data_IF_015752992048
#
_entry.id   IF_015752992048
#
_cell.length_a   1.000
_cell.length_b   1.000
_cell.length_c   1.000
_cell.angle_alpha   90.00
_cell.angle_beta   90.00
_cell.angle_gamma   90.00
#
_symmetry.space_group_name_H-M   'P 1'
#
loop_
_entity.id
_entity.type
_entity.pdbx_description
1 polymer ?
#
# COMPACT_ATOMS: atom_id res chain seq x y z
N UNK A 1 -11.87 87.96 3.06
CA UNK A 1 -10.83 86.46 3.97
C UNK A 1 -12.02 85.29 3.58
N UNK A 2 -11.28 84.32 2.87
CA UNK A 2 -11.98 82.99 2.30
C UNK A 2 -11.31 82.15 2.87
N UNK A 3 -11.77 81.00 3.76
CA UNK A 3 -11.29 80.15 4.65
C UNK A 3 -11.46 78.95 3.30
N UNK A 4 -10.60 78.51 3.38
CA UNK A 4 -10.52 77.08 2.23
C UNK A 4 -10.86 75.94 3.75
N UNK A 5 -11.94 75.33 3.81
CA UNK A 5 -11.63 73.76 3.74
C UNK A 5 -10.89 72.38 2.92
N UNK A 6 -10.01 71.85 3.45
CA UNK A 6 -9.84 70.75 3.07
C UNK A 6 -10.12 69.49 3.86
N UNK A 7 -10.93 68.73 2.74
CA UNK A 7 -11.45 67.64 3.48
C UNK A 7 -10.31 66.51 3.74
N UNK A 8 -10.28 65.66 4.96
CA UNK A 8 -9.30 64.91 5.27
C UNK A 8 -10.15 63.60 4.92
N UNK A 9 -8.90 62.69 3.57
CA UNK A 9 -9.46 61.16 3.10
C UNK A 9 -8.76 60.32 4.22
N UNK A 10 -9.99 59.63 5.33
CA UNK A 10 -9.05 58.15 6.08
C UNK A 10 -9.43 57.28 4.47
N UNK A 11 -8.43 56.47 4.44
CA UNK A 11 -7.99 55.40 4.38
C UNK A 11 -8.16 54.29 5.27
N UNK A 12 -8.87 53.71 5.55
CA UNK A 12 -9.26 52.11 5.96
C UNK A 12 -8.92 50.90 5.09
N UNK A 13 -7.63 51.17 5.82
CA UNK A 13 -6.68 49.78 5.40
C UNK A 13 -7.50 48.46 6.44
N UNK A 14 -8.18 47.73 5.34
CA UNK A 14 -8.73 46.50 6.10
C UNK A 14 -7.77 45.45 5.79
N UNK A 15 -7.35 45.00 7.16
CA UNK A 15 -6.36 44.01 7.43
C UNK A 15 -7.08 42.71 7.30
N UNK A 16 -7.12 41.93 6.13
CA UNK A 16 -7.57 40.91 5.57
C UNK A 16 -6.59 39.43 6.29
N UNK A 17 -7.27 39.20 7.40
CA UNK A 17 -6.69 37.86 8.10
C UNK A 17 -7.09 36.83 7.53
N UNK A 18 -6.47 36.66 6.63
CA UNK A 18 -6.15 35.02 5.90
C UNK A 18 -5.84 33.85 7.26
N UNK A 19 -6.34 32.98 7.02
CA UNK A 19 -6.89 32.41 7.72
C UNK A 19 -5.30 31.20 7.03
N UNK A 20 -3.97 31.16 7.57
CA UNK A 20 -2.98 30.77 7.20
C UNK A 20 -2.86 29.03 7.21
N UNK A 21 -3.57 28.98 6.26
CA UNK A 21 -3.19 27.23 5.71
C UNK A 21 -1.44 27.22 5.59
N UNK A 22 -1.16 26.44 7.01
CA UNK A 22 0.33 26.03 6.73
C UNK A 22 1.15 26.15 5.41
N UNK A 23 2.12 27.22 4.59
CA UNK A 23 2.62 26.97 3.11
C UNK A 23 3.05 25.58 3.16
N UNK A 24 3.39 24.49 2.31
CA UNK A 24 3.89 23.50 2.66
C UNK A 24 5.51 23.58 1.51
N UNK A 25 5.22 24.78 1.62
CA UNK A 25 6.61 25.48 0.57
C UNK A 25 6.69 25.33 -0.70
N UNK A 26 5.65 24.88 -0.99
CA UNK A 26 5.26 25.02 -2.93
C UNK A 26 5.63 23.72 -2.82
N UNK A 27 5.85 22.49 -1.69
CA UNK A 27 5.30 21.18 -2.33
C UNK A 27 3.97 20.86 -2.71
N UNK A 28 4.00 19.58 -3.74
CA UNK A 28 2.80 19.26 -3.50
C UNK A 28 2.27 18.33 -2.47
N UNK A 29 1.05 18.43 -1.72
CA UNK A 29 0.08 16.88 -0.78
C UNK A 29 -0.03 16.00 -1.72
N UNK A 30 0.26 14.93 -0.99
CA UNK A 30 -0.32 13.58 -1.69
C UNK A 30 -0.43 13.08 -0.61
N UNK A 31 -1.66 12.66 -0.16
CA UNK A 31 -2.44 11.03 0.09
C UNK A 31 -2.22 10.11 -0.30
N UNK A 32 -1.61 9.22 0.50
CA UNK A 32 -1.61 7.28 0.46
C UNK A 32 -2.49 6.63 1.31
N UNK A 33 -3.27 6.09 1.12
CA UNK A 33 -4.18 5.72 1.36
C UNK A 33 -3.92 4.36 2.64
N UNK A 34 -2.80 3.69 2.21
CA UNK A 34 -1.86 2.66 3.01
C UNK A 34 -0.59 2.67 2.36
N UNK A 35 0.32 1.95 3.24
CA UNK A 35 1.79 2.05 3.61
C UNK A 35 2.21 1.75 2.34
N UNK A 36 2.39 0.79 1.71
CA UNK A 36 3.05 0.34 -0.18
C UNK A 36 2.43 1.91 -0.82
N UNK A 37 1.72 2.37 -1.00
CA UNK A 37 0.75 3.40 -1.40
C UNK A 37 2.02 4.65 -1.15
N UNK A 38 2.16 5.06 0.05
CA UNK A 38 2.72 6.05 0.87
C UNK A 38 4.33 6.03 0.40
N UNK A 39 4.95 4.50 0.55
CA UNK A 39 6.24 4.26 -0.25
C UNK A 39 6.54 4.48 -1.48
N UNK A 40 5.46 4.11 -2.42
CA UNK A 40 5.46 4.57 -4.03
C UNK A 40 5.50 5.86 -3.92
N UNK A 41 4.66 6.69 -3.21
CA UNK A 41 4.68 8.19 -3.59
C UNK A 41 5.64 9.25 -2.76
N UNK A 42 6.00 8.44 -1.70
CA UNK A 42 7.70 9.20 -1.53
C UNK A 42 8.64 8.78 -2.30
N UNK A 43 8.87 7.47 -2.66
CA UNK A 43 9.97 7.20 -3.53
C UNK A 43 9.81 7.89 -5.13
N UNK A 44 8.55 8.36 -5.74
CA UNK A 44 8.68 8.85 -6.90
C UNK A 44 8.53 10.50 -6.89
N UNK A 45 7.86 10.62 -5.77
CA UNK A 45 7.64 12.13 -5.69
C UNK A 45 9.01 12.66 -5.29
N UNK A 46 9.90 12.22 -3.99
CA UNK A 46 10.96 12.97 -3.30
C UNK A 46 10.94 13.97 -2.17
N UNK A 47 11.43 14.78 -2.88
CA UNK A 47 12.01 16.42 -1.99
C UNK A 47 11.38 16.95 -2.72
N UNK A 48 10.25 17.23 -3.91
CA UNK A 48 9.18 18.24 -4.20
C UNK A 48 7.71 17.63 -3.39
N UNK A 49 7.35 16.72 -2.51
CA UNK A 49 6.26 16.40 -2.16
C UNK A 49 5.73 16.02 -0.82
N UNK A 50 4.91 16.40 -0.43
CA UNK A 50 4.15 16.15 1.15
C UNK A 50 3.54 14.83 1.40
N UNK A 51 4.41 13.67 2.07
CA UNK A 51 3.39 12.57 1.84
C UNK A 51 2.46 12.44 3.37
N UNK A 52 1.13 11.93 3.13
CA UNK A 52 0.80 11.64 4.16
C UNK A 52 0.43 10.13 4.04
N UNK A 53 -0.01 9.31 4.94
CA UNK A 53 -0.01 8.23 4.70
C UNK A 53 -1.83 8.41 5.94
N UNK A 54 -2.49 7.82 5.64
CA UNK A 54 -3.96 8.19 5.87
C UNK A 54 -3.69 6.81 6.90
N UNK A 55 -3.31 5.78 7.24
CA UNK A 55 -2.68 4.63 8.05
C UNK A 55 -1.92 4.82 8.98
N UNK A 56 -2.11 4.21 10.43
CA UNK A 56 -0.88 4.77 11.24
C UNK A 56 0.13 3.64 11.33
N UNK A 57 1.32 3.93 11.57
CA UNK A 57 2.20 2.88 11.75
C UNK A 57 1.66 1.38 12.27
N UNK A 58 1.77 0.27 11.92
CA UNK A 58 1.02 -0.60 12.53
C UNK A 58 -0.42 -1.09 12.86
N UNK A 59 -1.49 -0.28 12.15
CA UNK A 59 -2.59 -0.45 12.17
C UNK A 59 -2.77 -1.00 11.10
N UNK A 60 -3.80 -1.73 11.15
CA UNK A 60 -4.57 -2.86 9.84
C UNK A 60 -5.75 -1.74 9.19
N UNK A 61 -5.03 -1.71 7.53
CA UNK A 61 -5.32 -0.93 6.73
C UNK A 61 -6.70 -0.79 5.83
N UNK A 62 -7.38 -2.74 6.24
CA UNK A 62 -8.96 -2.17 5.79
C UNK A 62 -9.46 -1.85 5.99
N UNK A 63 -10.00 -1.84 7.37
CA UNK A 63 -11.15 -1.36 7.76
C UNK A 63 -10.64 0.61 8.67
N UNK A 64 -9.83 1.03 7.89
CA UNK A 64 -9.52 2.58 8.00
C UNK A 64 -11.41 3.33 8.14
N UNK A 65 -11.07 3.72 9.41
CA UNK A 65 -12.23 5.00 9.69
C UNK A 65 -11.17 6.48 9.48
N UNK A 66 -11.94 7.37 8.83
CA UNK A 66 -11.08 8.46 8.49
C UNK A 66 -12.03 9.91 9.48
N UNK A 67 -10.97 10.16 10.01
CA UNK A 67 -11.33 11.68 10.96
C UNK A 67 -11.94 12.79 10.14
N UNK A 68 -12.87 13.63 10.38
CA UNK A 68 -13.15 14.51 9.81
C UNK A 68 -11.96 15.54 9.04
N UNK A 69 -10.54 15.87 9.99
CA UNK A 69 -9.37 16.50 10.07
C UNK A 69 -8.58 15.56 8.37
N UNK A 70 -8.95 14.34 8.37
CA UNK A 70 -8.69 13.30 7.24
C UNK A 70 -9.21 13.39 5.89
N UNK A 71 -10.70 13.59 6.45
CA UNK A 71 -11.87 13.92 5.07
C UNK A 71 -11.29 14.97 4.42
N UNK A 72 -11.03 16.15 4.96
CA UNK A 72 -10.85 17.49 4.29
C UNK A 72 -9.45 17.45 3.98
N UNK A 73 -8.48 16.44 4.38
CA UNK A 73 -6.99 16.41 3.84
C UNK A 73 -7.28 15.91 2.25
N UNK A 74 -7.85 14.33 2.23
CA UNK A 74 -8.05 13.95 1.26
C UNK A 74 -8.85 14.56 -0.14
N UNK A 75 -10.25 15.30 0.37
CA UNK A 75 -10.44 16.57 -0.83
C UNK A 75 -9.43 17.51 -1.23
N UNK A 76 -8.52 18.21 -0.31
CA UNK A 76 -7.88 19.11 -0.78
C UNK A 76 -6.48 18.65 -1.36
N UNK A 77 -5.78 16.93 -1.57
CA UNK A 77 -4.71 16.41 -1.61
C UNK A 77 -4.64 17.01 -3.44
N UNK A 78 -3.25 17.14 -3.47
CA UNK A 78 -2.88 17.24 -5.10
C UNK A 78 -3.45 16.07 -6.10
N UNK A 79 -2.89 14.94 -5.34
CA UNK A 79 -3.00 13.32 -5.64
C UNK A 79 -3.74 12.37 -4.18
N UNK A 80 -4.37 11.86 -4.61
CA UNK A 80 -4.98 10.81 -3.56
C UNK A 80 -4.31 9.08 -4.47
N UNK A 81 -3.46 8.57 -3.49
CA UNK A 81 -2.78 7.34 -3.97
C UNK A 81 -3.24 6.20 -3.53
N UNK A 82 -4.93 5.61 -3.91
CA UNK A 82 -5.76 4.39 -3.49
C UNK A 82 -5.80 3.22 -4.09
N UNK A 83 -6.32 2.74 -4.16
CA UNK A 83 -6.95 0.93 -4.41
C UNK A 83 -8.58 1.15 -4.78
N UNK A 84 -9.48 1.46 -5.42
CA UNK A 84 -10.69 1.37 -5.33
C UNK A 84 -11.60 0.14 -4.79
N UNK A 85 -12.22 -0.11 -4.26
CA UNK A 85 -12.59 -1.14 -3.42
C UNK A 85 -12.05 -1.90 -2.22
N UNK A 86 -10.73 -1.17 -1.98
CA UNK A 86 -10.30 -1.18 -0.91
C UNK A 86 -10.53 -1.33 0.81
N UNK A 87 -11.05 0.45 0.86
CA UNK A 87 -11.14 1.34 1.95
C UNK A 87 -11.89 2.11 1.30
N UNK A 88 -13.36 1.22 1.81
CA UNK A 88 -14.56 2.32 1.82
C UNK A 88 -14.66 3.77 2.22
N UNK A 89 -14.47 3.88 3.22
CA UNK A 89 -14.17 5.10 3.66
C UNK A 89 -13.23 6.29 2.98
N UNK A 90 -12.60 5.89 2.27
CA UNK A 90 -11.91 6.48 1.26
C UNK A 90 -12.48 6.93 0.19
N UNK A 91 -13.16 5.86 -1.17
CA UNK A 91 -13.71 5.48 -1.64
C UNK A 91 -15.01 6.75 -2.12
N UNK A 92 -15.81 6.81 -0.34
CA UNK A 92 -16.57 7.44 -0.46
C UNK A 92 -16.21 8.75 -0.62
N UNK A 93 -15.40 9.43 -0.20
CA UNK A 93 -14.58 10.96 0.00
C UNK A 93 -14.43 10.95 -1.24
N UNK A 94 -13.78 10.58 -1.89
CA UNK A 94 -13.15 10.48 -3.72
C UNK A 94 -14.42 10.49 -4.38
N UNK A 95 -15.75 9.78 -4.08
CA UNK A 95 -16.77 9.43 -4.89
C UNK A 95 -17.54 11.01 -4.79
N UNK A 96 -17.20 11.84 -3.95
CA UNK A 96 -17.90 13.59 -3.28
C UNK A 96 -17.02 14.64 -4.09
N UNK A 97 -15.76 13.90 -4.45
CA UNK A 97 -14.76 15.20 -5.01
C UNK A 97 -13.27 15.01 -4.37
N UNK A 98 -12.73 14.76 -5.24
CA UNK A 98 -11.24 14.48 -4.83
C UNK A 98 -10.30 14.17 -6.33
N UNK A 99 -8.95 14.24 -6.10
CA UNK A 99 -7.55 13.56 -6.91
C UNK A 99 -7.38 12.51 -7.03
N UNK A 100 -7.82 11.77 -7.19
CA UNK A 100 -7.80 9.96 -6.87
C UNK A 100 -6.76 9.78 -7.87
N UNK A 101 -5.72 8.84 -7.65
CA UNK A 101 -5.19 7.82 -8.56
C UNK A 101 -5.31 6.74 -8.37
N UNK A 102 -6.44 5.70 -8.72
CA UNK A 102 -6.40 4.29 -8.41
C UNK A 102 -5.69 3.56 -9.02
N UNK A 103 -4.91 2.72 -8.02
CA UNK A 103 -3.96 1.88 -8.30
C UNK A 103 -4.66 0.70 -9.60
N UNK A 104 -5.94 0.43 -8.89
CA UNK A 104 -6.34 -0.86 -9.76
C UNK A 104 -6.98 -0.49 -10.74
N UNK A 105 -7.19 0.43 -11.21
CA UNK A 105 -7.68 1.24 -12.78
C UNK A 105 -5.73 1.20 -14.09
N UNK A 106 -4.89 1.38 -13.46
CA UNK A 106 -3.28 1.44 -14.00
C UNK A 106 -3.02 0.20 -14.10
N UNK A 107 -3.06 -0.93 -13.26
CA UNK A 107 -2.23 -2.29 -12.95
C UNK A 107 -3.39 -3.47 -13.38
N UNK A 108 -4.44 -3.24 -13.30
CA UNK A 108 -5.89 -4.38 -13.43
C UNK A 108 -5.66 -4.86 -12.35
N UNK A 109 -7.00 -5.48 -11.96
CA UNK A 109 -7.22 -5.99 -11.03
C UNK A 109 -7.34 -7.77 -11.54
N UNK A 110 -7.21 -8.15 -9.84
CA UNK A 110 -7.64 -10.01 -10.18
C UNK A 110 -9.14 -9.89 -9.94
N UNK A 111 -9.59 -11.24 -10.71
CA UNK A 111 -11.34 -11.25 -10.57
C UNK A 111 -12.12 -11.42 -9.43
N UNK A 112 -11.57 -11.77 -8.48
CA UNK A 112 -11.76 -11.93 -7.21
C UNK A 112 -12.23 -10.36 -6.39
N UNK A 113 -11.62 -9.55 -6.62
CA UNK A 113 -10.91 -8.21 -6.45
C UNK A 113 -10.23 -7.96 -5.56
N UNK A 114 -8.54 -9.03 -4.96
CA UNK A 114 -8.00 -9.23 -4.03
C UNK A 114 -7.71 -7.81 -4.33
N UNK A 115 -7.33 -7.05 -3.30
CA UNK A 115 -6.86 -5.38 -2.89
C UNK A 115 -5.47 -5.27 -2.99
N UNK A 116 -4.86 -6.64 -2.60
CA UNK A 116 -3.31 -6.83 -2.72
C UNK A 116 -2.12 -6.68 -3.61
N UNK A 117 -2.49 -5.66 -4.97
CA UNK A 117 -1.91 -5.37 -5.91
C UNK A 117 -0.33 -4.92 -5.69
N UNK A 118 0.20 -4.47 -4.85
CA UNK A 118 1.55 -4.16 -4.42
C UNK A 118 2.46 -5.49 -3.99
N UNK A 119 2.12 -6.16 -4.07
CA UNK A 119 3.27 -7.51 -3.54
C UNK A 119 3.27 -8.15 -4.88
N UNK A 120 2.75 -7.40 -5.99
CA UNK A 120 3.88 -8.19 -7.05
C UNK A 120 4.10 -6.72 -7.93
N UNK A 121 6.05 -6.88 -7.80
CA UNK A 121 6.78 -5.86 -8.48
C UNK A 121 6.26 -5.52 -9.77
N UNK A 122 5.93 -6.46 -10.54
CA UNK A 122 5.94 -5.51 -11.83
C UNK A 122 4.67 -5.03 -12.14
N UNK A 123 3.54 -4.55 -11.53
CA UNK A 123 2.21 -4.23 -11.40
C UNK A 123 2.77 -2.69 -10.66
N UNK A 124 3.75 -2.51 -9.65
CA UNK A 124 4.14 -1.94 -8.97
C UNK A 124 4.98 -0.74 -9.76
N UNK A 125 5.72 -1.31 -10.87
CA UNK A 125 6.72 -0.99 -11.71
C UNK A 125 5.75 0.39 -12.85
N UNK A 126 4.50 -0.76 -13.36
CA UNK A 126 3.55 0.09 -14.34
C UNK A 126 2.86 1.72 -12.98
N UNK A 127 2.36 1.45 -11.98
CA UNK A 127 2.20 2.01 -10.86
C UNK A 127 2.81 3.06 -10.17
N UNK A 128 4.51 3.18 -10.51
CA UNK A 128 5.36 4.28 -10.02
C UNK A 128 5.12 5.25 -11.42
N UNK A 129 5.18 4.67 -12.79
CA UNK A 129 5.20 4.86 -13.91
C UNK A 129 4.18 6.32 -13.83
N UNK A 130 2.58 5.30 -13.51
CA UNK A 130 1.86 6.40 -13.91
C UNK A 130 1.31 7.62 -12.50
N UNK A 131 2.01 7.25 -11.89
CA UNK A 131 2.20 8.24 -10.54
C UNK A 131 2.85 9.62 -10.79
N UNK A 132 4.32 8.71 -11.63
CA UNK A 132 5.41 10.20 -12.24
C UNK A 132 4.18 11.05 -12.84
N UNK A 133 3.93 10.66 -13.75
CA UNK A 133 2.94 11.47 -14.99
C UNK A 133 1.34 12.18 -14.17
N UNK A 134 1.35 11.19 -13.24
CA UNK A 134 -0.01 12.30 -12.38
C UNK A 134 0.70 13.02 -11.74
N UNK A 135 1.75 13.03 -11.35
CA UNK A 135 2.68 14.04 -10.21
C UNK A 135 2.67 15.86 -11.39
N UNK A 136 3.83 14.51 -12.50
CA UNK A 136 3.93 15.87 -13.48
C UNK A 136 2.52 16.53 -14.22
N UNK A 137 1.57 16.37 -14.06
CA UNK A 137 0.82 16.90 -14.62
C UNK A 137 0.18 17.97 -13.72
N UNK A 138 0.35 17.82 -12.71
CA UNK A 138 0.11 18.56 -11.32
C UNK A 138 1.09 19.53 -11.14
N UNK A 139 2.29 19.18 -10.96
CA UNK A 139 3.39 20.16 -11.17
C UNK A 139 4.78 19.64 -12.37
N UNK A 140 4.39 20.65 -13.32
CA UNK A 140 5.06 20.29 -14.47
C UNK A 140 6.52 20.69 -14.24
N UNK A 141 7.22 21.92 -13.44
CA UNK A 141 8.63 22.48 -12.85
C UNK A 141 8.93 21.08 -12.96
N UNK A 142 8.84 20.31 -12.16
CA UNK A 142 9.63 18.68 -11.10
C UNK A 142 8.70 17.81 -12.52
N UNK A 143 8.82 17.60 -13.13
CA UNK A 143 8.19 16.50 -13.92
C UNK A 143 9.15 15.95 -14.42
N UNK A 144 10.29 16.24 -15.12
CA UNK A 144 11.66 15.35 -15.18
C UNK A 144 12.05 14.76 -14.31
N UNK A 145 12.13 15.39 -12.63
CA UNK A 145 12.57 14.45 -11.79
C UNK A 145 11.03 13.69 -11.08
N UNK A 146 10.15 13.61 -11.15
CA UNK A 146 9.47 12.76 -11.12
C UNK A 146 9.40 11.62 -11.90
N UNK A 147 9.79 11.82 -12.92
CA UNK A 147 10.25 10.29 -14.29
C UNK A 147 11.13 9.74 -13.49
N UNK A 148 12.35 10.54 -13.51
CA UNK A 148 13.86 10.47 -13.49
C UNK A 148 13.75 9.02 -11.98
N UNK A 149 13.00 9.65 -10.98
CA UNK A 149 12.78 8.72 -9.51
C UNK A 149 11.86 7.73 -9.87
N UNK A 150 11.20 7.88 -10.81
CA UNK A 150 10.06 6.58 -11.30
C UNK A 150 10.82 5.70 -12.10
N UNK A 151 11.73 5.70 -12.58
CA UNK A 151 12.66 5.01 -13.47
C UNK A 151 13.15 4.39 -12.71
N UNK A 152 13.72 4.97 -11.41
CA UNK A 152 15.11 3.91 -10.39
C UNK A 152 13.59 3.53 -9.65
N UNK A 153 12.79 3.84 -9.35
CA UNK A 153 11.84 2.55 -8.68
C UNK A 153 11.41 1.75 -9.43
N UNK A 154 10.96 1.36 -10.93
CA UNK A 154 11.10 0.52 -11.65
C UNK A 154 12.33 -0.20 -11.98
N UNK A 155 13.16 -0.11 -11.76
CA UNK A 155 14.60 -0.79 -11.53
C UNK A 155 14.83 -1.47 -9.83
N UNK A 156 14.65 -1.11 -9.43
CA UNK A 156 14.71 -1.45 -7.79
C UNK A 156 13.70 -2.53 -8.12
N UNK A 157 12.19 -1.84 -8.29
CA UNK A 157 11.10 -3.58 -8.36
C UNK A 157 11.39 -4.44 -9.00
N UNK A 158 12.35 -4.13 -10.71
CA UNK A 158 12.70 -4.74 -11.16
C UNK A 158 13.68 -5.90 -10.89
N UNK A 159 14.77 -5.37 -9.75
CA UNK A 159 15.44 -6.31 -9.60
C UNK A 159 14.84 -7.15 -8.02
N UNK A 160 13.62 -6.35 -7.70
CA UNK A 160 13.15 -7.57 -6.78
C UNK A 160 12.45 -8.66 -7.52
N UNK A 161 11.86 -8.29 -8.84
CA UNK A 161 10.86 -9.28 -9.22
C UNK A 161 12.48 -10.72 -9.45
N UNK A 162 13.63 -10.41 -10.02
CA UNK A 162 14.52 -11.21 -10.02
C UNK A 162 14.76 -11.84 -8.85
N UNK A 163 14.83 -11.10 -8.04
CA UNK A 163 15.29 -12.06 -6.33
C UNK A 163 13.74 -13.28 -6.37
N UNK A 164 12.76 -12.55 -6.67
CA UNK A 164 11.90 -13.40 -6.08
C UNK A 164 11.76 -14.46 -7.53
N UNK A 165 11.77 -14.80 -8.29
CA UNK A 165 12.37 -15.50 -9.47
C UNK A 165 13.22 -16.57 -9.03
N UNK A 166 14.37 -15.52 -9.38
CA UNK A 166 15.94 -16.88 -8.81
C UNK A 166 15.07 -17.63 -6.86
N UNK A 167 14.72 -16.87 -6.51
CA UNK A 167 14.16 -17.63 -4.93
C UNK A 167 13.29 -18.47 -5.29
N UNK A 168 12.38 -18.42 -6.00
CA UNK A 168 11.10 -19.67 -6.79
C UNK A 168 11.69 -20.59 -7.25
N UNK A 169 13.04 -20.80 -8.12
CA UNK A 169 13.48 -21.77 -8.92
C UNK A 169 13.50 -23.51 -8.27
N UNK A 170 13.48 -24.44 -8.92
CA UNK A 170 13.44 -25.17 -8.67
C UNK A 170 12.80 -26.18 -7.42
N UNK A 171 11.69 -25.46 -6.65
CA UNK A 171 10.58 -25.51 -5.78
C UNK A 171 10.42 -27.02 -5.75
N UNK A 172 10.13 -27.69 -4.36
CA UNK A 172 9.79 -28.74 -4.50
C UNK A 172 8.06 -28.74 -4.36
N UNK A 173 7.44 -27.49 -3.56
CA UNK A 173 6.22 -27.33 -3.49
C UNK A 173 5.60 -25.91 -4.23
N UNK A 174 4.34 -25.56 -4.27
CA UNK A 174 3.92 -24.16 -4.45
C UNK A 174 2.94 -23.67 -4.25
N UNK A 175 2.41 -24.85 -2.62
CA UNK A 175 1.52 -24.53 -2.44
C UNK A 175 1.98 -24.08 -0.93
N UNK A 176 1.18 -22.66 -1.18
CA UNK A 176 1.25 -21.65 0.01
C UNK A 176 0.17 -21.72 1.20
N UNK A 177 0.10 -21.34 2.79
CA UNK A 177 -1.04 -21.60 3.09
C UNK A 177 -0.30 -20.18 4.47
N UNK A 178 -1.60 -19.11 4.29
CA UNK A 178 -1.17 -17.87 4.80
C UNK A 178 -2.63 -17.58 5.61
N UNK A 179 -2.39 -16.65 6.75
CA UNK A 179 -3.00 -16.14 7.80
C UNK A 179 -4.31 -15.47 7.14
N UNK A 180 -4.10 -14.60 6.17
CA UNK A 180 -5.12 -14.35 5.40
C UNK A 180 -4.55 -14.44 4.04
N UNK A 181 -5.94 -14.26 2.74
CA UNK A 181 -5.46 -14.55 1.69
C UNK A 181 -5.25 -13.23 0.64
N UNK A 182 -4.31 -12.41 1.21
CA UNK A 182 -3.27 -11.45 1.16
C UNK A 182 -2.26 -11.68 -0.42
N UNK A 183 -2.03 -12.87 -0.46
CA UNK A 183 -0.92 -13.12 -1.61
C UNK A 183 -1.02 -13.28 -2.92
N UNK A 184 -2.59 -13.24 -3.48
CA UNK A 184 -3.38 -13.38 -4.87
C UNK A 184 -2.22 -12.92 -5.78
N UNK A 185 -1.47 -11.81 -5.87
CA UNK A 185 -1.04 -11.03 -6.82
C UNK A 185 0.65 -11.56 -7.02
N UNK A 186 1.18 -12.15 -5.84
CA UNK A 186 2.19 -12.46 -5.57
C UNK A 186 2.63 -14.05 -6.30
N UNK A 187 1.35 -14.68 -5.87
CA UNK A 187 0.96 -16.18 -6.33
C UNK A 187 0.47 -16.56 -7.73
N UNK A 188 0.04 -15.32 -8.25
CA UNK A 188 -0.29 -15.43 -9.89
C UNK A 188 0.53 -15.04 -10.35
N UNK A 189 1.76 -14.43 -9.98
CA UNK A 189 3.16 -13.59 -10.82
C UNK A 189 3.85 -15.28 -10.43
N UNK A 190 4.34 -15.19 -9.65
CA UNK A 190 5.15 -16.64 -9.66
C UNK A 190 5.09 -18.03 -9.64
N UNK A 191 3.43 -18.18 -10.20
CA UNK A 191 2.65 -19.68 -10.11
C UNK A 191 2.84 -20.66 -8.82
N UNK A 192 2.96 -19.98 -8.04
CA UNK A 192 2.13 -19.93 -6.53
C UNK A 192 0.53 -20.65 -6.36
N UNK A 193 0.43 -21.77 -5.21
CA UNK A 193 -1.02 -21.77 -5.06
C UNK A 193 -1.20 -21.31 -3.83
N UNK A 194 -1.87 -20.19 -3.22
CA UNK A 194 -2.29 -19.79 -2.07
C UNK A 194 -3.71 -20.32 -1.44
N UNK A 195 -3.33 -20.65 -0.30
CA UNK A 195 -4.80 -20.80 0.61
C UNK A 195 -4.74 -20.18 1.81
N UNK A 196 -5.36 -19.06 1.63
CA UNK A 196 -6.15 -18.28 3.37
C UNK A 196 -6.42 -18.88 4.50
N UNK A 197 -6.04 -18.70 5.41
CA UNK A 197 -6.69 -19.24 6.64
C UNK A 197 -8.06 -18.55 7.07
N UNK A 198 -8.09 -17.49 6.91
CA UNK A 198 -9.21 -16.08 6.80
C UNK A 198 -9.25 -15.67 5.09
N UNK A 199 -10.23 -14.80 4.48
CA UNK A 199 -10.67 -14.43 3.41
C UNK A 199 -9.53 -13.05 2.98
N UNK A 200 -9.77 -12.18 2.38
CA UNK A 200 -9.04 -10.69 1.84
C UNK A 200 -8.95 -9.37 3.39
N UNK A 201 -9.79 -10.13 4.26
CA UNK A 201 -9.45 -9.00 5.26
C UNK A 201 -9.03 -9.80 6.64
N UNK A 202 -7.90 -9.62 7.46
CA UNK A 202 -7.33 -10.42 8.58
C UNK A 202 -8.09 -10.63 9.31
N UNK A 203 -8.65 -9.81 10.29
CA UNK A 203 -9.89 -9.15 10.79
C UNK A 203 -10.71 -10.37 10.77
N UNK A 204 -11.08 -11.30 10.23
CA UNK A 204 -12.46 -11.63 9.95
C UNK A 204 -11.98 -13.00 10.48
N UNK A 205 -12.41 -13.61 11.66
CA UNK A 205 -12.53 -14.78 12.17
C UNK A 205 -12.78 -16.27 11.49
N UNK A 206 -11.81 -16.82 11.33
CA UNK A 206 -12.62 -18.29 10.40
C UNK A 206 -12.73 -19.18 11.26
N UNK A 207 -14.04 -19.79 10.65
CA UNK A 207 -15.09 -20.88 10.81
C UNK A 207 -13.83 -22.03 11.25
N UNK A 208 -14.47 -22.98 12.00
CA UNK A 208 -13.54 -24.14 12.58
C UNK A 208 -13.33 -24.75 11.31
N UNK A 209 -14.68 -25.05 10.85
CA UNK A 209 -15.04 -25.91 9.00
C UNK A 209 -13.72 -25.20 8.06
N UNK A 210 -13.65 -24.09 8.05
CA UNK A 210 -12.71 -23.23 7.00
C UNK A 210 -11.39 -23.81 7.99
N UNK A 211 -10.65 -23.77 9.18
CA UNK A 211 -9.42 -24.03 9.43
C UNK A 211 -9.38 -25.66 9.35
N UNK A 212 -10.35 -26.25 9.22
CA UNK A 212 -10.19 -27.85 8.95
C UNK A 212 -10.19 -27.68 7.72
N UNK A 213 -10.79 -27.17 6.78
CA UNK A 213 -10.82 -27.48 4.66
C UNK A 213 -8.93 -26.94 5.16
N UNK A 214 -8.46 -26.11 5.47
CA UNK A 214 -6.99 -25.43 4.73
C UNK A 214 -5.97 -27.08 5.74
N UNK A 215 -6.20 -27.11 7.30
CA UNK A 215 -5.64 -27.91 7.81
C UNK A 215 -5.44 -29.23 6.46
N UNK A 216 -6.48 -30.16 5.92
CA UNK A 216 -6.80 -31.24 5.52
C UNK A 216 -6.26 -30.71 3.92
N UNK A 217 -6.17 -29.94 3.63
CA UNK A 217 -5.72 -28.78 2.20
C UNK A 217 -4.45 -29.09 2.70
N UNK A 218 -3.66 -28.50 3.65
CA UNK A 218 -2.11 -28.36 3.37
C UNK A 218 -1.27 -29.83 3.81
N UNK A 219 -2.03 -30.60 4.66
CA UNK A 219 -1.54 -31.85 4.73
C UNK A 219 -1.55 -32.74 3.12
N UNK A 220 -2.58 -32.61 2.54
CA UNK A 220 -3.05 -33.20 0.96
C UNK A 220 -1.82 -32.73 0.09
N UNK A 221 -1.08 -31.62 0.09
CA UNK A 221 -0.40 -30.72 -0.74
C UNK A 221 0.86 -30.95 0.00
N UNK A 222 1.04 -31.57 1.24
CA UNK A 222 2.81 -31.33 1.67
C UNK A 222 2.93 -30.02 2.36
N UNK A 223 2.00 -28.81 2.92
CA UNK A 223 2.49 -28.00 2.97
C UNK A 223 3.29 -27.98 4.45
N UNK A 224 4.72 -27.48 4.45
CA UNK A 224 5.83 -27.94 5.75
C UNK A 224 5.52 -26.67 6.22
N UNK A 225 5.05 -25.20 6.22
CA UNK A 225 5.00 -24.13 6.92
C UNK A 225 3.78 -23.33 6.59
N UNK A 226 3.10 -23.35 7.83
CA UNK A 226 1.65 -22.16 7.88
C UNK A 226 2.88 -20.25 7.93
N UNK A 227 2.65 -19.73 7.11
CA UNK A 227 2.73 -18.32 7.58
C UNK A 227 1.51 -17.24 7.67
N UNK A 228 2.18 -16.88 8.84
CA UNK A 228 1.48 -15.78 9.59
C UNK A 228 2.09 -14.51 9.53
N UNK A 229 1.31 -13.50 9.73
CA UNK A 229 1.61 -11.46 9.35
C UNK A 229 2.22 -10.79 10.49
N UNK A 230 3.05 -10.04 10.12
CA UNK A 230 3.77 -9.54 11.59
C UNK A 230 2.45 -8.25 12.56
N UNK A 231 1.82 -8.10 11.75
CA UNK A 231 0.55 -6.88 12.30
C UNK A 231 -0.76 -8.47 12.94
N UNK A 232 -0.63 -9.37 12.37
CA UNK A 232 -2.05 -10.28 13.26
C UNK A 232 -1.55 -11.13 14.01
N UNK A 233 -2.46 -11.78 15.00
CA UNK A 233 -2.31 -12.69 16.02
C UNK A 233 -1.91 -13.97 15.42
N UNK A 234 -0.51 -14.63 15.35
CA UNK A 234 -0.43 -15.88 14.83
C UNK A 234 -1.02 -17.02 15.30
N UNK A 235 -2.12 -16.81 16.30
CA UNK A 235 -2.33 -17.74 17.16
C UNK A 235 -3.25 -19.32 16.14
N UNK A 236 -3.84 -18.71 15.52
CA UNK A 236 -5.01 -19.45 14.38
C UNK A 236 -3.55 -20.12 13.73
N UNK A 237 -2.49 -19.26 13.12
CA UNK A 237 -1.75 -19.94 11.72
C UNK A 237 -1.00 -21.25 13.01
N UNK A 238 -0.70 -21.02 14.57
CA UNK A 238 -0.38 -21.56 15.04
C UNK A 238 -1.03 -22.95 15.40
N UNK A 239 -2.29 -23.06 15.38
CA UNK A 239 -3.32 -23.95 15.72
C UNK A 239 -3.28 -24.98 14.63
N UNK A 240 -3.08 -24.54 13.70
CA UNK A 240 -3.48 -25.39 11.83
C UNK A 240 -2.18 -26.40 11.53
N UNK A 241 -0.87 -25.27 11.80
CA UNK A 241 0.61 -26.00 11.84
C UNK A 241 0.52 -26.79 13.08
N UNK A 242 0.64 -26.82 14.22
CA UNK A 242 0.27 -27.66 15.28
C UNK A 242 -0.45 -29.18 15.02
N UNK A 243 -1.67 -28.75 13.92
CA UNK A 243 -2.31 -29.97 13.98
C UNK A 243 -1.83 -31.07 12.48
N UNK A 244 -0.95 -30.17 11.72
CA UNK A 244 -0.54 -31.11 10.49
C UNK A 244 0.99 -31.17 10.87
N UNK A 245 1.66 -30.98 12.02
CA UNK A 245 2.77 -31.13 12.45
C UNK A 245 3.94 -29.91 11.49
N UNK A 246 3.27 -29.18 10.97
CA UNK A 246 4.10 -28.39 10.10
C UNK A 246 4.94 -27.19 11.09
N UNK A 247 5.85 -26.26 10.49
CA UNK A 247 5.95 -24.81 11.27
C UNK A 247 5.34 -23.43 11.06
N UNK A 248 5.73 -22.70 11.43
CA UNK A 248 5.25 -20.99 11.58
C UNK A 248 6.47 -20.49 10.74
N UNK A 249 6.26 -19.70 10.01
CA UNK A 249 7.13 -18.82 9.41
C UNK A 249 6.43 -17.18 9.06
N UNK A 250 6.88 -15.80 9.25
CA UNK A 250 6.57 -14.75 8.85
C UNK A 250 6.33 -15.08 7.42
N UNK A 251 5.33 -14.32 6.65
CA UNK A 251 5.29 -13.93 5.04
C UNK A 251 4.07 -12.18 5.09
N UNK A 252 5.03 -11.54 5.16
CA UNK A 252 4.67 -10.45 5.09
C UNK A 252 4.01 -9.56 4.26
N UNK A 253 2.43 -9.11 4.34
CA UNK A 253 2.11 -8.59 2.86
C UNK A 253 2.29 -7.09 2.97
N UNK A 254 3.04 -6.54 4.05
CA UNK A 254 3.71 -4.88 3.47
C UNK A 254 2.84 -3.88 3.80
N UNK A 255 1.83 -4.54 4.52
CA UNK A 255 0.12 -2.97 4.93
C UNK A 255 1.02 -2.36 5.94
N UNK A 256 2.08 -2.16 6.78
CA UNK A 256 2.44 -1.17 7.64
C UNK A 256 3.87 -2.07 7.52
N UNK A 257 5.20 -1.08 7.89
CA UNK A 257 6.43 -1.20 8.62
C UNK A 257 6.77 -0.89 10.28
N UNK A 258 8.15 -1.43 10.37
CA UNK A 258 8.24 -1.12 11.43
C UNK A 258 9.67 -1.16 11.80
N UNK A 259 10.45 -0.15 12.56
CA UNK A 259 11.46 -0.36 13.03
C UNK A 259 12.60 0.59 11.76
N UNK A 260 13.71 0.06 11.24
CA UNK A 260 13.93 0.73 10.05
C UNK A 260 14.00 -0.50 8.52
N UNK A 261 12.54 -0.81 8.87
CA UNK A 261 12.11 -1.73 7.12
C UNK A 261 11.69 -0.53 6.43
N UNK A 262 11.47 -1.06 4.83
CA UNK A 262 10.78 -0.27 3.99
C UNK A 262 10.17 -1.59 3.30
N UNK A 263 9.31 -1.48 2.07
CA UNK A 263 8.95 -2.46 1.53
C UNK A 263 9.65 -3.24 0.57
N UNK A 264 10.89 -3.02 0.08
CA UNK A 264 11.80 -3.70 -0.41
C UNK A 264 12.78 -4.62 0.39
N UNK A 265 12.96 -4.57 1.83
CA UNK A 265 13.43 -4.83 2.83
C UNK A 265 12.64 -5.86 2.97
N UNK A 266 11.47 -5.70 2.81
CA UNK A 266 10.00 -6.81 3.59
C UNK A 266 10.36 -7.87 2.97
N UNK A 267 9.71 -7.52 1.69
CA UNK A 267 9.82 -7.97 0.30
C UNK A 267 11.04 -9.14 0.22
N UNK A 268 12.19 -8.88 0.52
CA UNK A 268 13.08 -9.29 -0.10
C UNK A 268 12.91 -10.56 0.98
N UNK A 269 12.92 -10.21 1.42
CA UNK A 269 12.37 -11.11 3.12
C UNK A 269 11.54 -11.96 2.82
N UNK A 270 10.61 -12.29 2.49
CA UNK A 270 8.97 -12.93 2.08
C UNK A 270 10.19 -13.69 0.69
N UNK A 271 10.82 -13.69 -0.04
CA UNK A 271 11.42 -14.14 -1.26
C UNK A 271 12.42 -15.68 -0.35
N UNK A 272 13.04 -14.96 0.67
CA UNK A 272 13.69 -15.99 1.51
C UNK A 272 12.87 -17.15 2.03
N UNK A 273 11.72 -16.31 2.44
CA UNK A 273 10.85 -17.20 3.78
C UNK A 273 10.09 -17.97 2.64
N UNK A 274 9.94 -18.07 2.04
CA UNK A 274 9.02 -18.46 0.24
C UNK A 274 9.96 -19.68 0.09
N UNK A 275 11.14 -18.80 -0.29
CA UNK A 275 12.30 -20.35 -1.02
C UNK A 275 12.42 -20.96 0.31
N UNK A 276 12.73 -21.11 1.34
CA UNK A 276 13.11 -22.01 2.28
C UNK A 276 11.73 -22.59 2.76
N UNK A 277 10.25 -22.80 2.76
CA UNK A 277 9.40 -23.31 2.82
C UNK A 277 8.68 -24.18 1.96
N UNK A 278 9.15 -23.40 1.06
CA UNK A 278 8.74 -24.74 -0.37
C UNK A 278 10.05 -25.45 -1.20
N UNK A 279 11.26 -25.55 -0.04
CA UNK A 279 12.17 -26.33 -0.73
C UNK A 279 12.94 -26.13 -1.81
N UNK A 280 13.11 -25.03 -2.38
CA UNK A 280 13.90 -24.57 -3.43
C UNK A 280 15.19 -24.46 -3.75
N UNK A 281 15.43 -25.08 -4.58
CA UNK A 281 17.08 -25.06 -4.71
C UNK A 281 18.17 -23.80 -4.93
#
# INVERSE_FOLDING_TARGET
>A
MRRTALPLLAVLLLSACGSGSAATGGKLEVIAAAYPFAWLAQQVGGPDVVVTDLVKAGAEPHDVELTPRQVGAVQRAAVVVHLKGFQPAVDDVLQGGGQGYDLGAVVGQLPDKDPHVWLDPVRMQAAATGLADRLAAKDPKHAAGYRARAKAVATALGALDTTFTTALTGCARRDIVTSHSAFGYLADRYNLVQRGISGLTPDAEPSPRRVAEVAKFAKATGVTTIFFESLVDPKVARTVAAEIGAKTAVLDPVEGVTGDDDYLSVQRRNAQALHTALGCA
#
